data_IF_790467265103
#
_entry.id   IF_790467265103
#
_cell.length_a   1.000
_cell.length_b   1.000
_cell.length_c   1.000
_cell.angle_alpha   90.00
_cell.angle_beta   90.00
_cell.angle_gamma   90.00
#
_symmetry.space_group_name_H-M   'P 1'
#
loop_
_entity.id
_entity.type
_entity.pdbx_description
1 polymer ?
#
# COMPACT_ATOMS: atom_id res chain seq x y z
N UNK A 1 36.00 24.10 34.23
CA UNK A 1 36.37 23.64 32.61
C UNK A 1 37.48 22.57 32.57
N UNK A 2 38.87 22.77 32.29
CA UNK A 2 39.94 22.39 32.09
C UNK A 2 40.34 20.86 32.97
N UNK A 3 40.11 21.14 34.81
CA UNK A 3 40.29 20.15 35.36
C UNK A 3 39.26 18.94 35.24
N UNK A 4 38.31 19.34 35.11
CA UNK A 4 36.92 18.97 34.79
C UNK A 4 37.11 17.51 33.30
N UNK A 5 37.65 18.44 32.31
CA UNK A 5 37.71 17.97 31.27
C UNK A 5 38.69 16.82 31.08
N UNK A 6 39.89 17.19 32.01
CA UNK A 6 40.95 15.99 32.29
C UNK A 6 40.08 14.83 33.07
N UNK A 7 39.39 14.88 34.09
CA UNK A 7 38.85 13.70 34.46
C UNK A 7 37.55 13.22 33.51
N UNK A 8 37.25 13.54 32.77
CA UNK A 8 36.29 13.25 31.70
C UNK A 8 36.56 11.96 30.47
N UNK A 9 38.35 12.54 30.18
CA UNK A 9 39.17 12.04 29.35
C UNK A 9 39.69 11.07 29.75
N UNK A 10 39.49 10.55 31.27
CA UNK A 10 39.71 9.25 32.06
C UNK A 10 38.40 8.55 32.36
N UNK A 11 37.46 8.93 31.66
CA UNK A 11 36.13 8.45 31.76
C UNK A 11 35.46 8.13 33.81
N UNK A 12 36.08 9.16 34.72
CA UNK A 12 36.01 9.19 35.65
C UNK A 12 35.18 9.91 35.89
N UNK A 13 33.59 9.82 35.63
CA UNK A 13 32.87 10.90 35.29
C UNK A 13 31.76 10.83 37.12
N UNK A 14 32.43 9.98 37.78
CA UNK A 14 31.55 10.18 39.34
C UNK A 14 32.38 11.32 40.09
N UNK A 15 33.89 11.06 39.79
CA UNK A 15 34.59 12.47 40.17
C UNK A 15 34.60 13.16 39.43
N UNK A 16 33.85 14.01 38.20
CA UNK A 16 33.68 15.15 37.76
C UNK A 16 32.43 15.47 38.45
N UNK A 17 31.17 14.24 39.00
CA UNK A 17 30.73 15.23 39.83
C UNK A 17 30.80 15.31 40.97
N UNK A 18 31.16 15.13 41.78
CA UNK A 18 32.08 15.24 43.10
C UNK A 18 33.04 16.47 42.84
N UNK A 19 33.34 16.98 42.14
CA UNK A 19 34.57 17.83 41.67
C UNK A 19 33.25 18.89 41.10
N UNK A 20 32.41 18.70 40.23
CA UNK A 20 31.16 20.04 40.36
C UNK A 20 30.43 20.57 41.56
N UNK A 21 29.80 19.32 42.71
CA UNK A 21 29.49 19.77 43.65
C UNK A 21 30.68 20.45 44.15
N UNK A 22 31.61 20.40 44.71
CA UNK A 22 32.71 20.86 45.58
C UNK A 22 32.85 22.51 44.66
N UNK A 23 32.89 22.59 43.39
CA UNK A 23 32.75 24.05 43.04
C UNK A 23 31.45 24.23 43.27
N UNK A 24 30.42 24.16 42.74
CA UNK A 24 29.11 24.92 43.86
C UNK A 24 29.29 25.50 45.11
N UNK A 25 29.68 24.44 46.42
CA UNK A 25 29.96 24.76 47.61
C UNK A 25 31.06 25.67 47.85
N UNK A 26 31.99 25.78 46.87
CA UNK A 26 33.20 26.44 46.93
C UNK A 26 32.89 28.05 45.78
N UNK A 27 32.27 28.28 45.20
CA UNK A 27 31.64 29.11 43.98
C UNK A 27 30.25 29.40 43.47
N UNK A 28 29.81 29.61 44.76
CA UNK A 28 28.27 30.03 44.73
C UNK A 28 27.71 30.79 43.42
N UNK A 29 28.62 31.88 42.80
CA UNK A 29 28.14 32.54 41.77
C UNK A 29 28.68 31.99 40.22
N UNK A 30 29.45 30.32 39.85
CA UNK A 30 29.54 29.58 39.21
C UNK A 30 28.35 29.37 38.45
N UNK A 31 27.80 29.49 37.16
CA UNK A 31 26.65 28.79 36.52
C UNK A 31 27.82 27.77 35.90
N UNK A 32 27.61 26.19 36.23
CA UNK A 32 27.57 24.87 35.63
C UNK A 32 26.81 24.13 35.34
N UNK A 33 25.93 24.80 34.79
CA UNK A 33 24.52 24.20 34.15
C UNK A 33 25.74 23.16 32.65
N UNK A 34 26.02 24.03 31.92
CA UNK A 34 26.69 23.49 30.87
C UNK A 34 27.70 22.02 31.37
N UNK A 35 28.48 22.30 32.15
CA UNK A 35 29.39 21.73 32.63
C UNK A 35 29.18 20.36 32.91
N UNK A 36 28.17 20.72 34.25
CA UNK A 36 26.89 19.22 34.14
C UNK A 36 26.38 18.47 33.13
N UNK A 37 26.20 19.48 32.22
CA UNK A 37 25.63 18.69 31.06
C UNK A 37 26.49 18.03 30.11
N UNK A 38 27.80 18.61 30.16
CA UNK A 38 29.14 17.51 29.84
C UNK A 38 29.38 16.34 29.98
N UNK A 39 29.32 16.74 31.66
CA UNK A 39 29.58 15.43 32.11
C UNK A 39 28.49 14.43 31.69
N UNK A 40 27.36 14.51 31.53
CA UNK A 40 26.44 13.28 31.45
C UNK A 40 26.21 13.11 30.39
N UNK A 41 26.88 14.08 29.16
CA UNK A 41 27.12 13.65 27.59
C UNK A 41 28.22 12.82 27.11
N UNK A 42 29.28 13.18 28.14
CA UNK A 42 30.10 12.50 28.21
C UNK A 42 30.14 10.30 28.93
N UNK A 43 29.06 10.82 29.94
CA UNK A 43 29.03 9.33 30.30
C UNK A 43 28.54 8.35 28.62
N UNK A 44 27.51 9.21 28.52
CA UNK A 44 26.28 8.81 27.95
C UNK A 44 26.91 8.17 26.52
N UNK A 45 27.76 8.68 25.76
CA UNK A 45 28.54 8.71 25.04
C UNK A 45 29.71 7.14 25.22
N UNK A 46 30.10 7.53 26.20
CA UNK A 46 30.40 6.30 26.69
C UNK A 46 30.31 4.90 27.00
N UNK A 47 28.63 5.00 27.72
CA UNK A 47 27.83 3.81 27.42
C UNK A 47 27.50 3.24 26.24
N UNK A 48 26.90 4.23 25.45
CA UNK A 48 26.99 3.33 23.67
C UNK A 48 28.16 3.59 23.09
N UNK A 49 29.38 3.96 23.09
CA UNK A 49 30.32 3.06 22.87
C UNK A 49 30.84 1.67 23.22
N UNK A 50 30.21 1.50 24.48
CA UNK A 50 30.32 -0.23 25.03
C UNK A 50 29.30 -0.68 25.07
N UNK A 51 28.57 -0.22 23.66
CA UNK A 51 27.21 -0.99 23.26
C UNK A 51 26.08 -1.50 24.21
N UNK A 52 26.10 -0.49 25.41
CA UNK A 52 25.22 0.00 26.68
C UNK A 52 23.95 1.24 26.18
N UNK A 53 23.51 0.70 25.61
CA UNK A 53 22.56 1.35 24.83
C UNK A 53 21.41 1.63 25.75
N UNK A 54 20.91 0.86 26.92
CA UNK A 54 19.87 1.11 27.60
C UNK A 54 20.19 2.41 28.80
N UNK A 55 21.76 2.06 28.76
CA UNK A 55 21.54 3.05 29.97
C UNK A 55 22.59 4.68 29.46
N UNK A 56 23.43 4.50 28.22
CA UNK A 56 23.35 5.69 26.97
C UNK A 56 21.38 6.22 27.19
N UNK A 57 20.36 5.88 26.66
CA UNK A 57 19.12 6.36 26.32
C UNK A 57 18.97 6.52 27.98
N UNK A 58 19.07 6.08 28.66
CA UNK A 58 18.52 6.84 30.04
C UNK A 58 19.30 7.82 30.19
N UNK A 59 20.73 8.13 30.60
CA UNK A 59 20.89 9.52 30.01
C UNK A 59 20.52 10.49 29.13
N UNK A 60 20.55 10.07 28.20
CA UNK A 60 20.49 10.98 27.10
C UNK A 60 18.56 11.83 27.52
N UNK A 61 17.90 10.72 27.46
CA UNK A 61 16.54 11.16 27.57
C UNK A 61 16.01 11.83 28.82
N UNK A 62 17.01 11.42 29.97
CA UNK A 62 17.17 12.67 31.02
C UNK A 62 17.41 13.97 30.59
N UNK A 63 18.52 14.00 29.97
CA UNK A 63 18.97 15.41 29.61
C UNK A 63 17.96 15.98 28.90
N UNK A 64 17.77 15.19 27.48
CA UNK A 64 16.73 15.71 26.81
C UNK A 64 15.59 16.70 27.68
N UNK A 65 14.95 16.10 28.66
CA UNK A 65 14.09 16.36 29.31
C UNK A 65 14.39 17.98 30.11
N UNK A 66 15.69 18.30 30.75
CA UNK A 66 16.13 19.15 31.29
C UNK A 66 16.61 19.98 30.40
N UNK A 67 17.04 19.69 29.07
CA UNK A 67 17.42 20.90 27.51
C UNK A 67 16.52 20.40 26.54
N UNK A 68 15.64 20.59 26.69
CA UNK A 68 14.39 20.31 25.75
C UNK A 68 14.48 21.23 24.22
N UNK A 69 15.94 22.19 24.34
CA UNK A 69 16.28 23.18 22.84
C UNK A 69 17.50 23.16 22.66
N UNK A 70 18.26 22.22 23.93
CA UNK A 70 19.77 22.12 23.23
C UNK A 70 20.09 21.38 21.95
N UNK A 71 20.86 21.58 21.37
CA UNK A 71 20.97 21.02 19.65
C UNK A 71 22.31 19.88 19.91
N UNK A 72 23.32 19.84 21.00
CA UNK A 72 24.39 19.49 21.37
C UNK A 72 23.40 17.41 22.11
N UNK A 73 22.76 18.24 22.88
CA UNK A 73 21.88 17.12 23.51
C UNK A 73 21.31 16.20 21.93
N UNK A 74 20.23 17.26 21.35
CA UNK A 74 19.97 16.25 20.21
C UNK A 74 20.67 15.70 19.14
N UNK A 75 21.92 16.44 18.87
CA UNK A 75 23.10 15.54 18.37
C UNK A 75 23.52 14.69 18.80
N UNK A 76 23.56 14.13 20.09
CA UNK A 76 24.27 13.15 20.68
C UNK A 76 23.68 12.33 20.65
N UNK A 77 21.76 12.29 21.38
CA UNK A 77 20.69 11.54 21.03
C UNK A 77 20.74 10.59 19.68
N UNK A 78 21.19 11.55 18.50
CA UNK A 78 21.20 10.87 17.26
C UNK A 78 22.36 9.89 17.38
N UNK A 79 23.41 10.61 17.04
CA UNK A 79 24.64 9.91 16.95
C UNK A 79 24.93 8.27 18.19
N UNK A 80 24.67 8.85 19.29
CA UNK A 80 24.79 7.52 20.10
C UNK A 80 23.84 6.84 20.19
N UNK A 81 22.80 6.97 19.80
CA UNK A 81 21.39 6.02 19.25
C UNK A 81 20.72 5.62 18.41
N UNK A 82 21.17 6.17 17.18
CA UNK A 82 20.77 5.98 15.52
C UNK A 82 20.59 4.12 15.53
N UNK A 83 21.41 3.21 15.78
CA UNK A 83 21.41 2.12 16.03
C UNK A 83 20.37 1.16 17.15
N UNK A 84 20.00 2.14 17.54
CA UNK A 84 19.50 1.53 18.60
C UNK A 84 18.08 1.28 18.33
N UNK A 85 17.42 0.31 19.18
CA UNK A 85 15.66 0.24 18.77
C UNK A 85 14.36 1.28 19.31
N UNK A 86 15.46 2.30 20.08
CA UNK A 86 14.50 3.77 20.65
C UNK A 86 13.89 4.84 19.67
N UNK A 87 13.60 4.59 18.79
CA UNK A 87 13.31 5.01 17.62
C UNK A 87 12.56 6.95 17.85
N UNK A 88 11.78 6.41 18.52
CA UNK A 88 11.10 7.63 18.72
C UNK A 88 11.62 8.87 19.35
N UNK A 89 12.05 8.66 20.34
CA UNK A 89 12.94 9.87 21.13
C UNK A 89 14.17 10.55 19.92
N UNK A 90 14.46 10.02 19.14
CA UNK A 90 15.77 9.69 18.56
C UNK A 90 15.86 10.74 17.53
N UNK A 91 14.35 10.10 16.57
CA UNK A 91 13.37 10.87 15.62
C UNK A 91 13.04 12.58 15.66
N UNK A 92 12.73 12.51 17.22
CA UNK A 92 12.54 13.92 17.74
C UNK A 92 13.81 14.73 17.61
N UNK A 93 14.74 14.15 18.18
CA UNK A 93 15.75 15.01 18.08
C UNK A 93 16.36 15.28 16.68
N UNK A 94 16.21 14.32 15.80
CA UNK A 94 16.60 14.47 14.58
C UNK A 94 16.37 15.72 14.03
N UNK A 95 14.67 15.72 14.21
CA UNK A 95 13.94 16.66 13.29
C UNK A 95 14.41 18.12 14.24
N UNK A 96 14.14 18.34 14.79
CA UNK A 96 14.61 19.35 15.79
C UNK A 96 15.95 20.11 15.61
N UNK A 97 17.01 19.21 15.68
CA UNK A 97 18.22 19.26 15.01
C UNK A 97 18.12 20.08 13.79
N UNK A 98 17.61 19.21 12.62
CA UNK A 98 17.19 19.57 11.56
C UNK A 98 16.68 21.02 11.36
N UNK A 99 15.66 21.47 12.09
CA UNK A 99 15.18 22.47 12.16
C UNK A 99 16.04 23.60 12.11
N UNK A 100 16.72 23.59 13.49
CA UNK A 100 17.62 24.77 13.61
C UNK A 100 18.79 24.95 13.04
N UNK A 101 19.72 23.99 12.41
CA UNK A 101 20.98 24.02 11.60
C UNK A 101 20.59 23.98 10.17
N UNK A 102 20.59 25.19 9.88
CA UNK A 102 20.83 25.50 8.15
C UNK A 102 22.14 24.56 7.86
N UNK A 103 22.59 24.08 6.19
CA UNK A 103 23.06 23.53 6.29
C UNK A 103 23.46 21.96 5.76
N UNK A 104 24.59 21.42 5.72
CA UNK A 104 24.29 20.27 5.27
C UNK A 104 24.26 19.53 6.87
N UNK A 105 23.22 18.31 7.12
CA UNK A 105 23.36 17.80 8.05
C UNK A 105 24.69 16.79 8.00
N UNK A 106 24.37 16.07 9.90
CA UNK A 106 25.53 14.48 9.86
C UNK A 106 24.62 13.52 9.00
N UNK A 107 25.32 12.85 8.69
CA UNK A 107 24.66 11.01 7.63
C UNK A 107 23.87 11.26 8.71
N UNK A 108 23.87 10.38 9.82
CA UNK A 108 23.44 9.62 11.07
C UNK A 108 22.06 10.36 11.16
N UNK A 109 22.18 11.99 11.37
CA UNK A 109 20.60 12.36 11.11
C UNK A 109 19.72 12.24 10.01
N UNK A 110 20.50 12.51 8.56
CA UNK A 110 19.83 11.92 7.99
C UNK A 110 19.24 11.00 7.72
N UNK A 111 19.81 10.00 7.76
CA UNK A 111 19.44 8.17 8.26
C UNK A 111 18.34 8.49 9.21
N UNK A 112 18.37 8.87 10.01
CA UNK A 112 17.65 8.61 10.85
C UNK A 112 15.88 9.39 10.26
N UNK A 113 16.21 10.41 9.68
CA UNK A 113 14.99 11.38 9.30
C UNK A 113 14.47 10.44 7.83
N UNK A 114 15.48 9.49 7.22
CA UNK A 114 14.48 8.76 6.19
C UNK A 114 14.12 7.62 6.15
N UNK A 115 14.67 7.35 7.42
CA UNK A 115 13.93 6.04 8.19
C UNK A 115 12.55 6.61 9.00
N UNK A 116 12.32 7.85 9.22
CA UNK A 116 11.03 8.07 9.61
C UNK A 116 10.53 8.49 8.98
N UNK A 117 10.39 9.31 7.73
CA UNK A 117 9.67 9.49 6.42
C UNK A 117 9.25 8.13 5.96
N UNK A 118 10.14 7.44 5.92
CA UNK A 118 9.70 5.82 5.64
C UNK A 118 8.34 5.02 6.18
N UNK A 119 8.73 5.25 7.49
CA UNK A 119 7.58 4.49 8.41
C UNK A 119 6.55 5.64 8.73
N UNK A 120 6.39 7.07 8.12
CA UNK A 120 5.75 7.83 8.34
C UNK A 120 4.76 7.98 6.96
N UNK A 121 3.66 7.58 7.04
CA UNK A 121 2.83 7.15 6.00
C UNK A 121 2.83 8.78 5.31
N UNK A 122 2.05 9.29 3.99
CA UNK A 122 2.10 10.70 2.93
C UNK A 122 1.19 11.68 3.85
N UNK A 123 0.67 11.27 4.24
CA UNK A 123 0.08 12.13 4.96
C UNK A 123 -0.05 12.56 6.53
N UNK A 124 -0.52 14.28 6.83
CA UNK A 124 -0.63 14.80 7.88
C UNK A 124 0.78 15.29 8.18
N UNK A 125 0.57 16.35 9.16
CA UNK A 125 2.17 17.63 9.06
C UNK A 125 3.77 17.09 9.64
N UNK A 126 3.75 15.48 10.42
CA UNK A 126 4.81 14.92 10.71
C UNK A 126 5.84 14.85 9.02
N UNK A 127 4.92 13.87 8.13
CA UNK A 127 5.03 13.24 7.18
C UNK A 127 5.28 14.39 6.02
N UNK A 128 4.87 16.07 5.96
CA UNK A 128 5.37 16.86 5.69
C UNK A 128 6.47 17.90 6.00
N UNK A 129 6.73 17.71 7.12
CA UNK A 129 7.88 18.36 7.81
C UNK A 129 8.86 17.79 7.52
N UNK A 130 8.80 16.13 7.61
CA UNK A 130 9.93 15.34 7.38
C UNK A 130 10.58 15.74 5.94
N UNK A 131 9.29 15.24 4.77
CA UNK A 131 9.53 15.84 3.42
C UNK A 131 10.79 16.96 3.29
N UNK A 132 10.12 18.18 3.83
CA UNK A 132 10.66 19.73 4.21
C UNK A 132 11.97 19.23 4.54
N UNK A 133 12.28 18.88 5.58
CA UNK A 133 13.59 18.73 6.21
C UNK A 133 14.61 18.27 5.50
N UNK A 134 14.00 16.95 4.51
CA UNK A 134 14.72 16.13 3.72
C UNK A 134 15.26 16.41 2.30
N UNK A 135 13.99 17.52 1.40
CA UNK A 135 14.03 18.17 0.68
C UNK A 135 15.59 19.38 0.74
N UNK A 136 15.30 20.00 2.45
CA UNK A 136 16.44 21.23 1.95
C UNK A 136 17.38 20.96 2.46
N UNK A 137 17.96 19.59 3.28
CA UNK A 137 19.30 18.95 3.86
C UNK A 137 19.91 17.79 3.21
N UNK A 138 19.26 17.09 2.08
CA UNK A 138 19.72 16.06 1.36
C UNK A 138 19.43 16.71 0.08
N UNK A 139 20.97 16.87 -0.80
CA UNK A 139 20.83 17.49 -2.32
C UNK A 139 20.08 16.04 -2.79
N UNK A 140 20.32 14.98 -2.81
CA UNK A 140 20.46 13.50 -3.26
C UNK A 140 19.42 12.70 -3.09
N UNK A 141 18.02 13.63 -2.30
CA UNK A 141 16.88 12.76 -1.54
C UNK A 141 16.02 12.70 -2.82
N UNK A 142 15.68 13.89 -3.56
CA UNK A 142 14.75 14.16 -4.54
C UNK A 142 15.14 13.40 -5.82
N UNK A 143 16.88 13.04 -6.06
CA UNK A 143 17.01 12.35 -7.25
C UNK A 143 16.39 11.13 -7.07
N UNK A 144 16.71 10.00 -5.35
CA UNK A 144 16.24 9.29 -5.16
C UNK A 144 14.86 8.69 -5.62
N UNK A 145 14.36 9.71 -4.92
CA UNK A 145 12.85 9.39 -5.47
C UNK A 145 12.19 9.34 -6.18
N UNK A 146 12.54 9.81 -7.60
CA UNK A 146 12.81 10.04 -8.98
C UNK A 146 12.92 7.79 -9.54
N UNK A 147 13.76 7.64 -8.37
CA UNK A 147 13.79 6.02 -8.92
C UNK A 147 12.86 4.91 -8.60
N UNK A 148 12.23 5.61 -7.00
CA UNK A 148 11.03 4.92 -6.17
C UNK A 148 9.58 5.48 -7.23
N UNK A 149 9.39 6.52 -7.84
CA UNK A 149 8.46 6.50 -8.10
C UNK A 149 7.29 5.27 -8.93
N UNK A 150 8.09 4.40 -9.82
CA UNK A 150 8.04 3.06 -10.41
C UNK A 150 8.34 1.75 -9.32
N UNK A 151 8.36 2.27 -8.61
CA UNK A 151 8.92 0.95 -7.14
C UNK A 151 7.42 0.25 -6.84
N UNK A 152 7.40 -1.01 -6.78
CA UNK A 152 6.80 -2.38 -7.04
C UNK A 152 5.92 -1.67 -5.52
N UNK A 153 6.85 -1.48 -3.86
CA UNK A 153 6.43 -1.21 -2.92
C UNK A 153 5.54 0.37 -2.82
N UNK A 154 4.57 0.08 -1.78
CA UNK A 154 3.48 1.21 -2.19
C UNK A 154 3.86 2.44 -1.19
N UNK A 155 4.32 2.13 -0.18
CA UNK A 155 5.10 2.87 0.61
C UNK A 155 6.18 4.00 -0.35
N UNK A 156 7.04 3.45 -0.58
CA UNK A 156 7.86 4.25 -1.24
C UNK A 156 7.52 4.67 -2.44
N UNK A 157 6.95 4.34 -3.07
CA UNK A 157 6.24 5.03 -4.90
C UNK A 157 5.31 6.16 -4.37
N UNK A 158 4.31 6.05 -3.14
CA UNK A 158 3.64 7.04 -2.63
C UNK A 158 4.12 8.36 -1.88
N UNK A 159 5.26 7.99 -1.28
CA UNK A 159 6.46 9.28 -0.70
C UNK A 159 6.92 9.53 -1.93
N UNK A 160 7.79 9.04 -2.76
CA UNK A 160 8.03 9.54 -4.20
C UNK A 160 7.45 10.60 -4.57
N UNK A 161 6.23 10.28 -4.85
CA UNK A 161 4.81 10.84 -5.74
C UNK A 161 5.19 12.45 -4.67
N UNK A 162 4.53 12.48 -3.65
CA UNK A 162 4.51 13.18 -2.54
C UNK A 162 5.62 14.20 -2.61
N UNK A 163 7.17 14.07 -2.83
CA UNK A 163 8.13 14.32 -2.47
C UNK A 163 8.58 15.61 -3.77
N UNK A 164 8.24 14.75 -4.87
CA UNK A 164 8.36 15.23 -6.51
C UNK A 164 7.09 16.02 -6.95
N UNK A 165 5.81 16.16 -6.30
CA UNK A 165 4.75 17.25 -6.39
C UNK A 165 5.38 17.92 -5.22
N UNK A 166 5.69 18.26 -3.91
CA UNK A 166 6.46 19.30 -3.13
C UNK A 166 6.80 20.13 -3.96
N UNK A 167 8.00 19.96 -4.56
CA UNK A 167 8.90 19.97 -5.41
C UNK A 167 8.88 20.76 -6.58
N UNK A 168 7.54 20.50 -7.25
CA UNK A 168 6.62 20.69 -8.79
C UNK A 168 7.94 20.27 -9.48
N UNK A 169 8.29 19.10 -9.08
CA UNK A 169 9.62 18.29 -10.31
C UNK A 169 8.52 16.95 -11.04
N UNK A 170 7.36 16.40 -10.55
CA UNK A 170 6.31 15.61 -10.68
C UNK A 170 6.00 16.28 -12.48
N UNK A 171 6.72 15.54 -13.28
CA UNK A 171 6.53 15.81 -14.65
C UNK A 171 4.70 14.79 -15.20
N UNK A 172 3.99 15.24 -16.15
CA UNK A 172 2.92 14.60 -16.25
C UNK A 172 2.67 13.15 -16.86
N UNK A 173 4.39 12.76 -17.18
CA UNK A 173 4.38 11.72 -17.50
C UNK A 173 4.66 10.65 -16.45
N UNK A 174 5.46 11.02 -15.37
CA UNK A 174 5.47 10.85 -14.45
C UNK A 174 4.19 10.20 -13.42
N UNK A 175 2.96 11.67 -13.75
CA UNK A 175 2.20 11.45 -13.00
C UNK A 175 0.85 10.68 -13.72
N UNK A 176 1.06 10.28 -14.46
CA UNK A 176 -0.36 9.19 -14.96
C UNK A 176 0.43 7.62 -14.98
N UNK A 177 2.01 7.43 -15.09
CA UNK A 177 2.85 5.90 -14.71
C UNK A 177 2.37 5.73 -13.16
N UNK A 178 2.20 6.59 -12.53
CA UNK A 178 2.03 6.35 -10.77
C UNK A 178 0.46 6.38 -10.74
N UNK A 179 -0.48 6.92 -11.34
CA UNK A 179 -1.89 6.75 -10.92
C UNK A 179 -2.05 5.00 -12.06
N UNK A 180 -1.53 4.93 -13.23
CA UNK A 180 -2.15 3.85 -13.75
C UNK A 180 -1.72 2.53 -13.09
N UNK A 181 -0.24 2.95 -12.05
CA UNK A 181 0.61 1.56 -11.58
C UNK A 181 -0.73 1.67 -10.15
N UNK A 182 -0.89 2.57 -9.43
CA UNK A 182 -1.81 2.50 -8.34
C UNK A 182 -3.39 1.18 -9.01
N UNK A 183 -3.59 1.75 -10.19
CA UNK A 183 -4.87 1.34 -10.14
C UNK A 183 -5.00 -0.04 -10.54
N UNK A 184 -3.36 -0.40 -10.91
CA UNK A 184 -3.28 -1.76 -11.39
C UNK A 184 -3.25 -2.49 -10.02
N UNK A 185 -2.19 -2.29 -9.05
CA UNK A 185 -1.92 -2.88 -7.67
C UNK A 185 -2.45 -3.16 -6.74
N UNK A 186 -3.67 -1.57 -6.61
CA UNK A 186 -3.88 -1.40 -5.10
C UNK A 186 -4.98 -2.36 -4.90
N UNK A 187 -5.98 -2.30 -3.85
CA UNK A 187 -7.31 -2.50 -3.97
C UNK A 187 -8.19 -1.18 -2.99
N UNK A 188 -9.20 -1.48 -3.19
CA UNK A 188 -10.51 -0.69 -2.32
C UNK A 188 -9.77 -0.29 -1.00
N UNK A 189 -9.05 -1.15 -0.33
CA UNK A 189 -8.26 -0.44 0.73
C UNK A 189 -7.27 0.72 0.91
N UNK A 190 -7.01 1.03 -0.16
CA UNK A 190 -5.98 2.50 -0.38
C UNK A 190 -6.46 3.24 -0.74
N UNK A 191 -6.49 4.80 0.12
CA UNK A 191 -6.99 5.85 -0.45
C UNK A 191 -6.80 5.83 -2.05
N UNK A 192 -5.63 6.00 -2.49
CA UNK A 192 -4.77 6.23 -3.53
C UNK A 192 -5.42 5.37 -5.01
N UNK A 193 -5.94 4.38 -4.37
CA UNK A 193 -6.60 3.74 -5.77
C UNK A 193 -7.94 4.46 -6.00
N UNK A 194 -8.22 5.20 -5.24
CA UNK A 194 -9.91 6.01 -5.43
C UNK A 194 -8.88 7.63 -6.22
N UNK A 195 -7.87 8.07 -5.57
CA UNK A 195 -7.05 8.98 -6.59
C UNK A 195 -6.90 8.60 -8.03
N UNK A 196 -6.38 7.80 -7.81
CA UNK A 196 -5.92 6.82 -9.20
C UNK A 196 -7.20 6.78 -10.43
N UNK A 197 -8.64 6.13 -9.53
CA UNK A 197 -9.49 6.17 -10.73
C UNK A 197 -10.23 7.68 -10.86
N UNK A 198 -9.74 8.72 -10.05
CA UNK A 198 -10.37 9.93 -10.41
C UNK A 198 -10.02 10.40 -11.60
N UNK A 199 -8.16 10.38 -11.28
CA UNK A 199 -7.50 10.90 -11.72
C UNK A 199 -7.35 10.68 -13.21
N UNK A 200 -7.29 9.46 -13.48
CA UNK A 200 -7.72 8.67 -14.83
C UNK A 200 -8.99 8.78 -15.84
N UNK A 201 -9.89 9.06 -15.26
CA UNK A 201 -11.05 9.33 -15.73
C UNK A 201 -11.10 10.45 -16.51
N UNK A 202 -10.40 11.73 -15.77
CA UNK A 202 -10.17 13.13 -15.88
C UNK A 202 -9.26 13.48 -17.18
N UNK A 203 -8.21 12.54 -16.75
CA UNK A 203 -7.30 12.62 -17.76
C UNK A 203 -7.19 12.07 -18.99
N UNK A 204 -8.25 11.13 -18.95
CA UNK A 204 -8.95 10.32 -20.10
C UNK A 204 -9.94 10.72 -21.39
N UNK A 205 -10.47 11.84 -20.78
CA UNK A 205 -11.44 12.70 -21.73
C UNK A 205 -11.08 14.29 -22.35
N UNK A 206 -9.06 13.71 -21.86
CA UNK A 206 -8.46 15.26 -22.03
C UNK A 206 -8.25 14.89 -23.54
N UNK A 207 -7.90 16.36 -24.44
CA UNK A 207 -7.46 15.85 -26.25
C UNK A 207 -5.97 15.68 -25.89
N UNK A 208 -5.01 14.79 -26.73
CA UNK A 208 -4.28 14.68 -26.61
C UNK A 208 -3.51 13.21 -25.68
N UNK A 209 -4.56 12.37 -25.21
CA UNK A 209 -4.46 11.31 -24.04
C UNK A 209 -3.70 10.67 -24.70
N UNK A 210 -3.65 9.87 -26.48
CA UNK A 210 -2.80 8.76 -26.82
C UNK A 210 -1.68 9.44 -26.89
N UNK A 211 -1.69 9.97 -27.13
CA UNK A 211 0.07 10.78 -27.22
C UNK A 211 0.66 10.77 -25.62
N UNK A 212 0.01 11.62 -25.12
CA UNK A 212 0.16 11.47 -23.76
C UNK A 212 0.38 9.86 -22.82
N UNK A 213 -0.54 9.02 -23.50
CA UNK A 213 -0.07 7.67 -22.89
C UNK A 213 1.16 7.40 -23.24
N UNK A 214 1.36 7.51 -24.78
CA UNK A 214 2.28 6.91 -25.41
C UNK A 214 3.65 7.65 -25.06
N UNK A 215 4.23 8.66 -24.73
CA UNK A 215 5.13 9.69 -24.07
C UNK A 215 5.47 9.11 -22.68
N UNK A 216 4.33 8.73 -21.60
CA UNK A 216 4.14 7.90 -20.37
C UNK A 216 5.20 6.67 -20.47
N UNK A 217 4.85 5.77 -21.84
CA UNK A 217 5.34 4.40 -22.22
C UNK A 217 4.44 3.54 -21.26
N UNK A 218 3.05 3.86 -21.44
CA UNK A 218 1.87 2.92 -20.47
C UNK A 218 1.88 1.75 -21.26
N UNK A 219 2.41 0.15 -20.61
CA UNK A 219 2.67 -1.04 -20.80
C UNK A 219 1.65 -1.84 -21.25
N UNK A 220 1.32 -2.72 -21.46
CA UNK A 220 0.12 -3.67 -21.58
C UNK A 220 -0.09 -3.84 -19.93
N UNK A 221 -1.54 -3.74 -19.61
CA UNK A 221 -1.86 -4.60 -18.46
C UNK A 221 -2.16 -5.57 -18.20
N UNK A 222 -1.15 -6.23 -17.51
CA UNK A 222 -1.64 -7.81 -17.26
C UNK A 222 -1.88 -8.08 -15.78
N UNK A 223 -2.28 -7.57 -15.24
CA UNK A 223 -2.99 -7.74 -13.33
C UNK A 223 -3.89 -6.60 -13.45
N UNK A 224 -4.80 -6.81 -12.25
CA UNK A 224 -5.61 -5.46 -11.76
C UNK A 224 -6.31 -6.67 -11.04
N UNK A 225 -5.98 -5.86 -9.25
CA UNK A 225 -5.77 -6.12 -8.11
C UNK A 225 -7.69 -6.11 -7.92
N UNK A 226 -8.48 -4.77 -8.45
CA UNK A 226 -9.42 -4.40 -8.47
C UNK A 226 -10.52 -5.10 -8.43
N UNK A 227 -9.75 -6.02 -9.87
CA UNK A 227 -11.18 -7.02 -10.77
C UNK A 227 -11.23 -8.30 -9.93
N UNK A 228 -10.25 -8.65 -9.16
CA UNK A 228 -10.08 -9.93 -7.97
C UNK A 228 -11.12 -10.02 -6.97
N UNK A 229 -12.46 -8.91 -6.81
CA UNK A 229 -13.34 -8.33 -5.99
C UNK A 229 -14.36 -8.12 -6.51
N UNK A 230 -15.66 -8.34 -6.20
CA UNK A 230 -16.59 -8.11 -6.31
C UNK A 230 -17.39 -6.86 -5.59
N UNK A 231 -16.51 -5.86 -5.63
CA UNK A 231 -17.15 -4.51 -4.74
C UNK A 231 -17.62 -3.20 -5.93
N UNK A 232 -17.77 -2.06 -5.28
CA UNK A 232 -18.27 -0.92 -5.93
C UNK A 232 -16.60 -0.68 -6.66
N UNK A 233 -15.73 -0.96 -5.80
CA UNK A 233 -14.25 -0.35 -6.54
C UNK A 233 -14.10 -0.94 -7.88
N UNK A 234 -13.83 -2.25 -7.59
CA UNK A 234 -13.98 -3.11 -9.35
C UNK A 234 -14.80 -2.31 -10.54
N UNK A 235 -16.39 -2.06 -10.15
CA UNK A 235 -17.11 -1.21 -10.72
C UNK A 235 -16.56 0.07 -11.43
N UNK A 236 -15.75 0.70 -10.72
CA UNK A 236 -15.11 2.06 -10.88
C UNK A 236 -14.21 1.96 -11.89
N UNK A 237 -13.19 0.86 -11.64
CA UNK A 237 -12.10 0.67 -12.27
C UNK A 237 -12.36 0.08 -13.91
N UNK A 238 -13.50 -0.83 -14.22
CA UNK A 238 -13.62 -0.87 -15.20
C UNK A 238 -14.08 -0.17 -16.82
N UNK A 239 -14.94 0.97 -16.09
CA UNK A 239 -14.78 2.41 -17.31
C UNK A 239 -13.73 2.51 -17.95
N UNK A 240 -12.91 2.45 -16.78
CA UNK A 240 -10.96 3.42 -17.16
C UNK A 240 -10.94 2.13 -18.36
N UNK A 241 -10.75 0.89 -17.68
CA UNK A 241 -9.61 -0.41 -18.34
C UNK A 241 -10.84 -0.25 -19.72
N UNK A 242 -11.87 -0.21 -20.22
CA UNK A 242 -12.74 -0.45 -21.66
C UNK A 242 -12.63 1.01 -22.25
N UNK A 243 -11.97 2.57 -21.68
CA UNK A 243 -12.26 3.72 -22.23
C UNK A 243 -11.06 3.97 -22.45
N UNK A 244 -10.53 4.49 -21.34
CA UNK A 244 -9.10 5.42 -21.39
C UNK A 244 -8.16 4.47 -21.64
N UNK A 245 -8.26 3.12 -21.23
CA UNK A 245 -6.85 2.27 -21.26
C UNK A 245 -7.04 1.17 -22.15
N UNK A 246 -8.24 1.10 -22.70
CA UNK A 246 -8.59 0.01 -23.55
C UNK A 246 -7.12 -0.79 -24.52
N UNK A 247 -6.68 0.27 -25.26
CA UNK A 247 -5.54 -0.64 -26.25
C UNK A 247 -4.70 -1.09 -25.33
N UNK A 248 -4.20 -0.89 -24.00
CA UNK A 248 -3.66 -1.24 -22.68
C UNK A 248 -4.17 -2.47 -22.61
N UNK A 249 -5.15 -2.90 -22.39
CA UNK A 249 -6.32 -4.04 -21.50
C UNK A 249 -6.57 -4.91 -22.23
N UNK A 250 -7.44 -4.26 -23.38
CA UNK A 250 -8.59 -5.25 -24.19
C UNK A 250 -7.70 -6.70 -24.26
N UNK A 251 -6.43 -7.04 -24.84
CA UNK A 251 -6.59 -8.65 -24.57
C UNK A 251 -6.53 -9.48 -23.34
N UNK A 252 -5.80 -8.42 -22.30
CA UNK A 252 -5.69 -9.04 -20.87
C UNK A 252 -7.19 -9.49 -20.53
N UNK A 253 -8.04 -8.17 -20.82
CA UNK A 253 -9.38 -8.21 -20.23
C UNK A 253 -10.25 -9.87 -20.98
N UNK A 254 -9.28 -9.54 -22.57
CA UNK A 254 -10.27 -11.01 -23.05
C UNK A 254 -10.01 -12.58 -22.87
N UNK A 255 -8.82 -12.39 -22.44
CA UNK A 255 -8.09 -13.57 -21.49
C UNK A 255 -8.44 -13.65 -20.19
N UNK A 256 -8.51 -12.95 -19.20
CA UNK A 256 -9.37 -13.33 -17.77
C UNK A 256 -10.57 -13.65 -18.51
N UNK A 257 -11.66 -13.41 -18.57
CA UNK A 257 -12.90 -13.80 -19.20
C UNK A 257 -13.16 -14.68 -20.11
N UNK A 258 -12.23 -15.29 -20.69
CA UNK A 258 -11.97 -16.90 -21.39
C UNK A 258 -11.77 -17.05 -20.57
N UNK A 259 -11.02 -17.34 -19.48
CA UNK A 259 -10.30 -18.20 -18.44
C UNK A 259 -9.23 -19.09 -19.09
N UNK A 260 -8.34 -18.46 -20.22
CA UNK A 260 -6.96 -19.14 -20.93
C UNK A 260 -5.77 -18.61 -19.81
N UNK A 261 -6.24 -18.11 -19.07
CA UNK A 261 -5.08 -17.75 -17.76
C UNK A 261 -5.32 -18.09 -16.86
N UNK A 262 -4.46 -19.01 -16.39
CA UNK A 262 -4.50 -20.23 -15.39
C UNK A 262 -5.37 -19.61 -13.62
N UNK A 263 -4.75 -18.36 -13.46
CA UNK A 263 -4.94 -17.18 -12.18
C UNK A 263 -6.76 -17.44 -12.41
N UNK A 264 -7.37 -16.81 -13.17
CA UNK A 264 -8.73 -16.26 -13.90
C UNK A 264 -9.89 -17.31 -13.96
N UNK A 265 -8.72 -18.43 -14.19
CA UNK A 265 -10.06 -19.87 -14.21
C UNK A 265 -9.94 -20.09 -12.98
N UNK A 266 -9.27 -19.86 -11.48
CA UNK A 266 -9.18 -19.90 -10.57
C UNK A 266 -9.96 -19.09 -9.99
N UNK A 267 -10.29 -17.68 -10.31
CA UNK A 267 -10.57 -16.05 -9.51
C UNK A 267 -11.74 -16.11 -10.69
N UNK A 268 -12.71 -16.29 -10.14
CA UNK A 268 -14.06 -16.22 -10.68
C UNK A 268 -14.60 -14.85 -10.81
N UNK A 269 -13.95 -13.95 -9.47
CA UNK A 269 -14.74 -12.83 -9.60
C UNK A 269 -14.08 -11.96 -11.17
N UNK A 270 -12.21 -12.32 -10.73
CA UNK A 270 -11.76 -11.48 -12.24
C UNK A 270 -12.34 -11.89 -13.24
N UNK A 271 -12.57 -12.89 -13.72
CA UNK A 271 -13.31 -13.30 -14.65
C UNK A 271 -14.57 -13.13 -15.09
N UNK A 272 -15.79 -12.54 -13.95
CA UNK A 272 -16.80 -12.17 -14.20
C UNK A 272 -16.81 -10.85 -14.29
N UNK A 273 -15.51 -10.30 -14.03
CA UNK A 273 -15.57 -8.64 -13.62
C UNK A 273 -15.20 -8.25 -15.34
N UNK A 274 -13.87 -8.97 -15.98
CA UNK A 274 -13.09 -8.80 -16.95
C UNK A 274 -14.70 -9.11 -18.59
N UNK A 275 -15.20 -10.33 -18.04
CA UNK A 275 -16.70 -10.11 -19.17
C UNK A 275 -17.58 -9.11 -18.66
N UNK A 276 -18.27 -8.55 -17.78
CA UNK A 276 -19.29 -7.34 -17.63
C UNK A 276 -18.11 -6.04 -17.99
N UNK A 277 -16.88 -5.96 -17.48
CA UNK A 277 -16.55 -4.43 -18.21
C UNK A 277 -16.41 -5.12 -19.68
N UNK A 278 -16.25 -5.48 -20.58
CA UNK A 278 -16.17 -5.94 -22.09
C UNK A 278 -17.14 -5.99 -22.66
N UNK A 279 -18.69 -6.29 -21.71
CA UNK A 279 -20.08 -6.33 -21.95
C UNK A 279 -20.46 -4.66 -21.99
N UNK A 280 -20.50 -4.19 -21.10
CA UNK A 280 -20.83 -2.61 -20.93
C UNK A 280 -20.13 -1.77 -21.74
N UNK A 281 -19.29 -1.59 -22.50
CA UNK A 281 -18.58 -1.80 -22.97
C UNK A 281 -18.50 -1.84 -24.77
N UNK A 282 -19.68 -2.55 -24.93
CA UNK A 282 -20.23 -3.27 -26.45
C UNK A 282 -19.01 -4.00 -26.85
N UNK A 283 -17.91 -4.32 -26.23
CA UNK A 283 -16.86 -5.15 -26.39
C UNK A 283 -17.35 -7.03 -26.29
N UNK A 284 -17.95 -6.88 -25.35
CA UNK A 284 -18.81 -8.47 -25.97
C UNK A 284 -19.43 -9.16 -26.97
N UNK A 285 -19.55 -10.24 -27.62
CA UNK A 285 -18.89 -10.75 -28.77
C UNK A 285 -20.31 -10.49 -29.74
N UNK A 286 -20.13 -11.32 -30.85
CA UNK A 286 -18.76 -12.42 -30.83
C UNK A 286 -17.65 -11.81 -31.55
N UNK A 287 -16.92 -11.04 -31.66
CA UNK A 287 -15.68 -10.59 -31.65
C UNK A 287 -14.65 -11.22 -31.01
N UNK A 288 -15.14 -10.92 -29.43
CA UNK A 288 -13.64 -11.21 -28.00
C UNK A 288 -13.88 -12.56 -27.10
N UNK A 289 -15.15 -13.18 -26.92
CA UNK A 289 -15.65 -13.92 -26.16
C UNK A 289 -17.07 -14.64 -26.11
N UNK A 290 -16.86 -15.63 -26.61
CA UNK A 290 -18.50 -16.09 -26.83
C UNK A 290 -19.48 -16.11 -25.49
N UNK A 291 -20.57 -15.34 -25.60
CA UNK A 291 -21.29 -15.45 -24.72
C UNK A 291 -21.96 -17.01 -24.19
N UNK A 292 -21.94 -17.58 -24.89
CA UNK A 292 -23.00 -18.44 -24.33
C UNK A 292 -21.85 -19.56 -23.47
N UNK A 293 -20.34 -20.02 -24.17
CA UNK A 293 -19.24 -20.05 -24.03
C UNK A 293 -18.84 -19.98 -22.17
N UNK A 294 -18.96 -18.41 -22.29
CA UNK A 294 -18.39 -17.63 -20.88
C UNK A 294 -19.49 -18.15 -19.71
N UNK A 295 -20.61 -17.84 -19.84
CA UNK A 295 -21.59 -18.52 -18.99
C UNK A 295 -22.02 -19.95 -18.74
N UNK A 296 -21.75 -20.87 -19.59
CA UNK A 296 -21.81 -22.00 -19.34
C UNK A 296 -20.35 -22.51 -18.77
N UNK A 297 -19.01 -22.09 -19.03
CA UNK A 297 -17.86 -22.01 -17.65
C UNK A 297 -18.42 -21.20 -16.55
N UNK A 298 -18.98 -20.34 -16.40
CA UNK A 298 -19.68 -19.91 -15.12
C UNK A 298 -19.96 -21.06 -14.00
N UNK A 299 -21.29 -21.88 -14.96
CA UNK A 299 -22.33 -22.83 -14.65
C UNK A 299 -20.95 -24.19 -14.32
N UNK A 300 -20.14 -24.18 -14.67
CA UNK A 300 -19.15 -25.36 -14.45
C UNK A 300 -17.96 -25.28 -13.26
N UNK A 301 -17.61 -23.84 -13.51
CA UNK A 301 -16.62 -23.62 -12.38
C UNK A 301 -16.36 -22.94 -11.12
N UNK A 302 -18.04 -22.31 -10.78
CA UNK A 302 -18.58 -21.50 -10.00
C UNK A 302 -17.92 -22.36 -8.31
N UNK A 303 -17.46 -21.27 -7.34
CA UNK A 303 -17.33 -22.28 -5.81
C UNK A 303 -18.45 -22.30 -5.20
N UNK A 304 -18.84 -24.00 -4.90
CA UNK A 304 -19.93 -23.75 -3.77
C UNK A 304 -20.15 -23.66 -2.75
N UNK A 305 -20.26 -22.35 -2.35
CA UNK A 305 -19.93 -21.82 -0.91
C UNK A 305 -19.72 -20.42 -0.56
N UNK A 306 -19.91 -20.05 -2.20
CA UNK A 306 -20.10 -18.33 -2.14
C UNK A 306 -21.01 -18.57 -2.79
N UNK A 307 -22.47 -17.76 -2.89
CA UNK A 307 -22.95 -17.63 -3.98
C UNK A 307 -22.78 -16.26 -4.71
N UNK A 308 -21.85 -16.49 -5.63
CA UNK A 308 -21.36 -15.64 -6.65
C UNK A 308 -22.28 -14.96 -7.87
N UNK A 309 -22.16 -13.60 -7.60
CA UNK A 309 -23.10 -12.97 -8.38
C UNK A 309 -23.35 -13.29 -10.28
N UNK A 310 -22.26 -13.96 -10.46
CA UNK A 310 -21.47 -14.46 -12.06
C UNK A 310 -22.87 -15.71 -12.06
N UNK A 311 -22.83 -16.74 -10.94
CA UNK A 311 -24.05 -18.06 -11.21
C UNK A 311 -24.58 -17.76 -11.57
N UNK A 312 -25.94 -16.43 -11.02
CA UNK A 312 -26.88 -16.03 -10.90
C UNK A 312 -27.26 -15.64 -12.23
N UNK A 313 -26.44 -15.02 -13.18
CA UNK A 313 -26.25 -13.71 -13.84
C UNK A 313 -26.15 -15.40 -14.98
N UNK A 314 -25.88 -16.14 -15.23
CA UNK A 314 -25.07 -17.25 -15.99
C UNK A 314 -26.52 -18.37 -16.08
N UNK A 315 -27.06 -18.31 -14.95
CA UNK A 315 -28.58 -19.12 -14.67
C UNK A 315 -29.55 -18.49 -15.68
N UNK A 316 -29.57 -17.01 -14.92
CA UNK A 316 -30.42 -15.65 -15.61
C UNK A 316 -30.36 -15.80 -17.54
N UNK A 317 -29.23 -15.91 -17.93
CA UNK A 317 -28.67 -16.06 -19.31
C UNK A 317 -29.09 -17.29 -19.74
N UNK A 318 -29.04 -18.06 -19.11
CA UNK A 318 -29.63 -19.35 -20.09
C UNK A 318 -31.11 -20.03 -20.04
N UNK A 319 -31.95 -18.98 -18.92
CA UNK A 319 -32.97 -19.37 -18.40
C UNK A 319 -33.84 -18.45 -19.31
N UNK A 320 -33.14 -17.49 -20.47
CA UNK A 320 -33.62 -16.42 -21.36
C UNK A 320 -33.70 -17.03 -22.54
N UNK A 321 -32.55 -18.05 -22.56
CA UNK A 321 -31.69 -18.94 -23.90
C UNK A 321 -32.83 -19.96 -23.94
N UNK A 322 -34.06 -20.35 -23.12
CA UNK A 322 -34.68 -21.31 -22.98
C UNK A 322 -36.10 -21.13 -24.27
N UNK A 323 -35.97 -19.99 -24.52
CA UNK A 323 -37.43 -19.28 -25.20
C UNK A 323 -36.59 -19.61 -26.99
N UNK A 324 -35.47 -19.34 -27.06
CA UNK A 324 -34.27 -19.15 -28.60
C UNK A 324 -33.77 -20.52 -29.10
N UNK A 325 -33.28 -21.04 -27.93
CA UNK A 325 -32.54 -22.57 -27.92
C UNK A 325 -32.85 -23.47 -26.76
N UNK A 326 -33.71 -24.08 -26.56
CA UNK A 326 -34.65 -24.45 -25.52
C UNK A 326 -33.85 -25.81 -24.98
N UNK A 327 -33.65 -26.77 -26.04
CA UNK A 327 -32.80 -27.88 -26.21
C UNK A 327 -31.50 -27.74 -25.59
N UNK A 328 -30.64 -27.05 -25.94
CA UNK A 328 -29.26 -26.60 -25.73
C UNK A 328 -29.20 -26.06 -24.53
N UNK A 329 -30.16 -24.96 -24.17
CA UNK A 329 -30.14 -24.22 -22.80
C UNK A 329 -30.08 -25.02 -21.86
N UNK A 330 -31.95 -26.45 -21.62
CA UNK A 330 -31.84 -27.41 -21.14
C UNK A 330 -30.64 -27.81 -20.69
N UNK A 331 -29.57 -28.51 -21.48
CA UNK A 331 -29.15 -29.28 -21.42
C UNK A 331 -27.82 -28.93 -20.73
N UNK A 332 -27.41 -27.44 -20.97
CA UNK A 332 -26.42 -26.95 -19.87
C UNK A 332 -26.92 -26.69 -18.78
N UNK A 333 -28.27 -26.46 -18.09
CA UNK A 333 -28.84 -26.22 -16.84
C UNK A 333 -28.99 -27.47 -16.33
N UNK A 334 -29.46 -28.52 -16.70
CA UNK A 334 -29.06 -30.53 -16.09
C UNK A 334 -27.92 -30.61 -16.16
N UNK A 335 -26.70 -30.20 -16.86
CA UNK A 335 -25.87 -30.49 -15.96
C UNK A 335 -25.53 -29.54 -15.06
N UNK A 336 -25.13 -28.57 -14.73
CA UNK A 336 -25.13 -27.90 -13.25
C UNK A 336 -25.87 -28.35 -12.48
N UNK A 337 -27.15 -28.53 -12.76
CA UNK A 337 -28.09 -29.51 -11.27
C UNK A 337 -27.55 -30.67 -11.80
N UNK A 338 -27.38 -31.48 -12.42
CA UNK A 338 -26.34 -32.64 -11.65
C UNK A 338 -25.04 -32.59 -10.92
N UNK A 339 -24.13 -31.79 -11.42
CA UNK A 339 -23.21 -31.32 -10.62
C UNK A 339 -23.41 -30.86 -9.03
N UNK A 340 -24.41 -29.84 -8.80
CA UNK A 340 -24.96 -29.58 -7.81
C UNK A 340 -25.37 -30.37 -6.98
N UNK A 341 -26.19 -31.58 -7.33
CA UNK A 341 -26.75 -32.67 -6.77
C UNK A 341 -25.52 -33.63 -6.30
N UNK A 342 -24.39 -33.78 -7.50
CA UNK A 342 -22.98 -34.56 -6.59
C UNK A 342 -22.81 -33.89 -5.47
N UNK A 343 -22.11 -32.52 -5.54
CA UNK A 343 -21.51 -32.20 -4.49
C UNK A 343 -22.44 -31.87 -2.95
N UNK A 344 -23.90 -31.61 -2.88
CA UNK A 344 -24.62 -32.06 -2.15
C UNK A 344 -24.87 -33.49 -1.75
N UNK A 345 -24.66 -34.58 -2.86
CA UNK A 345 -24.99 -35.68 -1.97
C UNK A 345 -22.83 -35.96 -1.60
N UNK A 346 -21.92 -35.63 -1.84
CA UNK A 346 -20.58 -35.72 -1.45
C UNK A 346 -20.67 -35.14 0.60
N UNK A 347 -21.63 -33.43 0.19
CA UNK A 347 -21.46 -32.95 1.58
C UNK A 347 -21.58 -33.67 2.81
N UNK A 348 -22.92 -34.55 2.43
CA UNK A 348 -23.62 -35.49 3.24
C UNK A 348 -23.18 -36.61 3.91
N UNK A 349 -22.47 -37.47 2.69
CA UNK A 349 -21.43 -38.34 3.12
C UNK A 349 -20.10 -37.90 3.40
N UNK A 350 -19.60 -37.10 3.67
CA UNK A 350 -19.03 -36.33 4.66
C UNK A 350 -18.94 -35.73 5.33
N UNK A 351 -20.54 -35.76 6.02
CA UNK A 351 -21.17 -35.06 7.44
C UNK A 351 -20.10 -33.41 7.75
N UNK A 352 -19.86 -33.29 6.51
CA UNK A 352 -20.20 -31.49 6.84
C UNK A 352 -20.95 -30.83 7.31
N UNK A 353 -20.81 -29.86 7.98
CA UNK A 353 -21.59 -29.09 8.94
C UNK A 353 -22.83 -28.75 7.38
N UNK A 354 -24.35 -28.35 8.25
CA UNK A 354 -25.32 -28.47 7.35
C UNK A 354 -25.56 -27.34 6.61
N UNK A 355 -24.51 -25.87 7.49
CA UNK A 355 -24.28 -24.74 6.96
C UNK A 355 -23.84 -24.56 5.59
N UNK A 356 -22.77 -25.53 4.89
CA UNK A 356 -22.48 -25.83 3.47
C UNK A 356 -22.68 -26.55 2.67
N UNK A 357 -24.04 -27.13 3.47
CA UNK A 357 -25.48 -27.66 2.26
C UNK A 357 -25.98 -26.66 1.80
N UNK A 358 -26.43 -25.80 2.76
CA UNK A 358 -27.63 -24.71 2.40
C UNK A 358 -27.32 -24.14 1.28
N UNK A 359 -25.89 -23.56 0.66
CA UNK A 359 -25.65 -22.60 -0.46
C UNK A 359 -25.77 -23.49 -1.84
N UNK A 360 -25.46 -24.79 -2.38
CA UNK A 360 -25.87 -25.78 -3.12
C UNK A 360 -27.36 -26.07 -3.13
N UNK A 361 -27.74 -26.23 -2.28
CA UNK A 361 -29.31 -26.39 -2.02
C UNK A 361 -30.41 -25.34 -2.55
N UNK A 362 -30.18 -24.23 -2.06
CA UNK A 362 -30.58 -23.22 -3.05
C UNK A 362 -29.98 -22.67 -4.62
N UNK A 363 -28.77 -22.96 -4.79
CA UNK A 363 -28.22 -22.55 -6.09
C UNK A 363 -29.13 -23.90 -7.08
N UNK A 364 -29.38 -25.01 -6.76
CA UNK A 364 -30.08 -25.93 -7.06
C UNK A 364 -31.73 -25.66 -7.73
N UNK A 365 -32.12 -25.36 -6.28
CA UNK A 365 -33.62 -24.06 -6.57
C UNK A 365 -33.55 -23.34 -7.50
N UNK A 366 -32.63 -22.47 -7.53
CA UNK A 366 -32.40 -21.45 -8.77
C UNK A 366 -32.14 -22.37 -10.24
N UNK A 367 -31.58 -23.22 -10.08
CA UNK A 367 -31.45 -23.74 -11.37
C UNK A 367 -32.52 -24.57 -11.96
N UNK A 368 -33.47 -25.29 -11.38
CA UNK A 368 -34.30 -26.09 -11.73
C UNK A 368 -35.53 -25.01 -12.24
N UNK A 369 -35.64 -23.57 -11.10
CA UNK A 369 -36.92 -22.77 -11.88
C UNK A 369 -36.29 -21.94 -12.73
N UNK A 370 -35.41 -21.74 -13.24
CA UNK A 370 -34.63 -21.73 -14.59
C UNK A 370 -34.84 -22.58 -15.96
N UNK A 371 -34.52 -24.02 -15.19
CA UNK A 371 -35.05 -25.14 -16.62
C UNK A 371 -36.66 -24.46 -16.50
N UNK A 372 -37.08 -24.94 -15.83
CA UNK A 372 -39.36 -24.43 -16.03
C UNK A 372 -39.36 -23.02 -16.82
N UNK A 373 -38.42 -22.12 -16.84
CA UNK A 373 -38.63 -20.52 -17.72
C UNK A 373 -39.31 -20.19 -16.36
N UNK A 374 -38.85 -19.98 -15.11
CA UNK A 374 -39.67 -19.06 -13.67
C UNK A 374 -38.33 -18.72 -13.30
N UNK A 375 -38.70 -17.55 -13.21
CA UNK A 375 -37.84 -16.37 -12.19
C UNK A 375 -37.66 -16.87 -11.34
N UNK A 376 -36.02 -17.23 -10.38
CA UNK A 376 -35.11 -17.81 -9.38
C UNK A 376 -36.22 -17.48 -8.06
N UNK A 377 -36.36 -18.53 -7.13
CA UNK A 377 -36.90 -18.33 -6.17
C UNK A 377 -36.76 -17.41 -4.97
#
# INVERSE_FOLDING_TARGET
AAEIARILTASRFSDARRRLAELRQTRTWLDDAELARDVDLAEARFHAQQHDYEESARILLDLRKRYPQDLLVCRSLVEDLCESNRQDGVRGAAVQFADATPGELLAEILETLKRGFRNTGRYGEEAKRLRALLIAHDSTFVNAMRAELDSDEHGDRVNAYSVLTDVKQLTPDQELRYHVKNLVMLSSSYSEAGEAIDYLRDAGDKPGWTEHKRAAGIKPITEVKALESDDEHASKVMPILTGPLLAESREQLARWATGDDEFADKNGCLRANAFRALREAGLAPPTLIEPWAFHERSLRTFHMGQEPFWFTEAVDFFRAQTAKRPAEAKAVLQACAARLEENIAGYKRAQMNPNFQRAPMRELGIVRAAMDGKPPP
#
